data_IF_031980322621
#
_entry.id   IF_031980322621
#
_cell.length_a   1.000
_cell.length_b   1.000
_cell.length_c   1.000
_cell.angle_alpha   90.00
_cell.angle_beta   90.00
_cell.angle_gamma   90.00
#
_symmetry.space_group_name_H-M   'P 1'
#
loop_
_entity.id
_entity.type
_entity.pdbx_description
1 polymer ?
#
# COMPACT_ATOMS: atom_id res chain seq x y z
N UNK A 1 51.70 -48.97 -0.82
CA UNK A 1 51.14 -47.31 -1.37
C UNK A 1 51.21 -46.03 -0.68
N UNK A 2 52.36 -44.83 -1.48
CA UNK A 2 52.49 -44.18 -1.00
C UNK A 2 51.64 -43.01 -2.15
N UNK A 3 50.80 -42.58 -1.65
CA UNK A 3 49.89 -41.33 -2.37
C UNK A 3 50.65 -39.94 -2.57
N UNK A 4 50.90 -39.41 -3.94
CA UNK A 4 52.01 -38.18 -3.58
C UNK A 4 50.91 -36.46 -3.49
N UNK A 5 51.79 -36.19 -2.58
CA UNK A 5 51.51 -34.84 -2.32
C UNK A 5 50.53 -33.63 -3.39
N UNK A 6 49.67 -33.19 -2.35
CA UNK A 6 48.39 -32.88 -3.18
C UNK A 6 49.52 -31.37 -3.58
N UNK A 7 49.85 -31.14 -4.62
CA UNK A 7 50.08 -29.90 -5.22
C UNK A 7 49.05 -28.55 -4.83
N UNK A 8 49.81 -27.87 -4.67
CA UNK A 8 49.09 -26.39 -4.12
C UNK A 8 48.30 -25.64 -5.20
N UNK A 9 48.09 -26.17 -6.63
CA UNK A 9 47.40 -25.48 -7.16
C UNK A 9 45.83 -25.92 -7.14
N UNK A 10 45.35 -26.95 -7.03
CA UNK A 10 44.05 -27.31 -6.41
C UNK A 10 43.45 -26.78 -5.39
N UNK A 11 44.09 -26.44 -4.61
CA UNK A 11 43.41 -25.81 -3.52
C UNK A 11 43.28 -24.42 -3.79
N UNK A 12 44.25 -23.60 -4.79
CA UNK A 12 43.96 -22.40 -5.33
C UNK A 12 42.65 -22.59 -6.23
N UNK A 13 42.17 -23.88 -7.23
CA UNK A 13 41.41 -23.39 -7.61
C UNK A 13 39.69 -23.89 -7.00
N UNK A 14 39.90 -24.72 -6.00
CA UNK A 14 38.88 -25.02 -4.90
C UNK A 14 38.38 -23.44 -4.44
N UNK A 15 39.14 -22.97 -3.71
CA UNK A 15 38.76 -21.68 -3.36
C UNK A 15 38.25 -20.28 -3.83
N UNK A 16 38.72 -20.46 -5.13
CA UNK A 16 38.18 -19.35 -6.38
C UNK A 16 36.29 -20.22 -6.49
N UNK A 17 36.40 -21.39 -6.92
CA UNK A 17 34.96 -21.99 -6.93
C UNK A 17 33.74 -21.66 -5.47
N UNK A 18 34.54 -21.76 -4.46
CA UNK A 18 33.48 -21.81 -3.60
C UNK A 18 33.08 -19.78 -3.07
N UNK A 19 34.22 -19.13 -3.75
CA UNK A 19 34.06 -17.67 -3.27
C UNK A 19 33.25 -17.79 -4.29
N UNK A 20 33.38 -17.96 -5.71
CA UNK A 20 32.45 -17.81 -6.59
C UNK A 20 30.93 -18.29 -5.96
N UNK A 21 30.57 -19.61 -5.44
CA UNK A 21 29.46 -20.26 -5.56
C UNK A 21 28.82 -19.42 -4.07
N UNK A 22 29.77 -19.19 -2.94
CA UNK A 22 29.35 -18.38 -2.23
C UNK A 22 28.67 -16.99 -2.33
N UNK A 23 29.34 -16.02 -3.39
CA UNK A 23 28.77 -14.27 -4.46
C UNK A 23 27.62 -14.88 -4.73
N UNK A 24 27.45 -15.93 -5.61
CA UNK A 24 26.48 -16.47 -6.50
C UNK A 24 24.67 -16.98 -5.41
N UNK A 25 25.19 -17.49 -4.36
CA UNK A 25 24.20 -17.62 -3.48
C UNK A 25 24.03 -16.28 -2.63
N UNK A 26 24.83 -15.89 -2.44
CA UNK A 26 24.37 -14.16 -1.83
C UNK A 26 23.46 -13.32 -2.46
N UNK A 27 23.80 -13.38 -4.02
CA UNK A 27 23.16 -12.88 -4.88
C UNK A 27 21.39 -13.22 -5.20
N UNK A 28 21.48 -14.57 -5.86
CA UNK A 28 20.37 -15.57 -5.56
C UNK A 28 19.35 -15.29 -4.27
N UNK A 29 20.14 -15.34 -3.11
CA UNK A 29 19.44 -14.85 -1.75
C UNK A 29 18.70 -13.32 -1.53
N UNK A 30 19.35 -12.42 -2.32
CA UNK A 30 18.97 -11.08 -2.41
C UNK A 30 18.02 -11.12 -3.32
N UNK A 31 17.76 -12.12 -4.56
CA UNK A 31 17.08 -11.82 -5.52
C UNK A 31 15.69 -12.55 -4.76
N UNK A 32 15.51 -13.51 -4.28
CA UNK A 32 14.51 -14.46 -3.21
C UNK A 32 13.87 -13.56 -2.71
N UNK A 33 14.84 -12.60 -1.71
CA UNK A 33 14.08 -11.50 -0.62
C UNK A 33 13.36 -10.52 -1.56
N UNK A 34 13.81 -10.14 -2.59
CA UNK A 34 13.06 -8.85 -3.63
C UNK A 34 11.64 -9.35 -3.94
N UNK A 35 12.02 -10.98 -4.37
CA UNK A 35 11.21 -11.22 -4.82
C UNK A 35 9.77 -11.87 -4.10
N UNK A 36 9.96 -12.03 -2.92
CA UNK A 36 9.29 -12.25 -2.12
C UNK A 36 8.22 -11.46 -1.40
N UNK A 37 9.01 -9.63 -0.67
CA UNK A 37 8.66 -8.84 -0.67
C UNK A 37 7.56 -8.09 -1.36
N UNK A 38 7.34 -8.17 -3.24
CA UNK A 38 7.11 -7.91 -3.76
C UNK A 38 5.28 -7.94 -4.02
N UNK A 39 4.88 -9.73 -4.00
CA UNK A 39 3.46 -10.37 -3.62
C UNK A 39 2.93 -10.09 -2.53
N UNK A 40 3.59 -9.83 -0.98
CA UNK A 40 2.19 -9.32 -0.07
C UNK A 40 2.33 -8.00 -0.06
N UNK A 41 3.17 -7.11 -1.06
CA UNK A 41 2.90 -5.52 -1.28
C UNK A 41 1.85 -5.27 -1.99
N UNK A 42 1.43 -5.74 -2.97
CA UNK A 42 0.82 -5.93 -4.37
C UNK A 42 -0.41 -6.34 -3.34
N UNK A 43 -0.88 -7.39 -2.49
CA UNK A 43 -1.99 -7.75 -1.85
C UNK A 43 -2.62 -6.27 -1.26
N UNK A 44 -1.50 -6.22 -0.22
CA UNK A 44 -1.68 -5.11 0.72
C UNK A 44 -2.24 -3.73 0.24
N UNK A 45 -1.88 -3.82 -0.89
CA UNK A 45 -1.73 -2.20 -1.75
C UNK A 45 -3.44 -2.08 -2.65
N UNK A 46 -3.71 -3.61 -2.85
CA UNK A 46 -5.13 -3.58 -3.62
C UNK A 46 -6.43 -3.45 -2.15
N UNK A 47 -5.82 -4.07 -0.97
CA UNK A 47 -6.73 -4.12 0.18
C UNK A 47 -6.87 -2.30 0.59
N UNK A 48 -5.84 -1.84 0.48
CA UNK A 48 -5.59 -0.45 0.73
C UNK A 48 -5.83 0.67 0.07
N UNK A 49 -6.61 0.23 -1.03
CA UNK A 49 -7.27 0.30 -2.59
C UNK A 49 -8.73 0.62 -2.62
N UNK A 50 -8.83 -1.12 -2.09
CA UNK A 50 -10.59 -1.00 -1.24
C UNK A 50 -11.28 -0.03 -0.56
N UNK A 51 -10.24 -0.64 0.44
CA UNK A 51 -10.61 0.25 1.94
C UNK A 51 -11.00 1.69 1.34
N UNK A 52 -10.50 2.48 0.82
CA UNK A 52 -10.50 4.02 0.57
C UNK A 52 -11.41 3.79 -0.38
N UNK A 53 -12.00 3.54 -1.40
CA UNK A 53 -12.91 3.20 -2.10
C UNK A 53 -13.92 3.19 -1.44
N UNK A 54 -14.42 2.18 -0.70
CA UNK A 54 -15.54 1.54 0.28
C UNK A 54 -15.78 2.97 0.81
N UNK A 55 -14.82 3.66 1.72
CA UNK A 55 -14.55 5.07 2.30
C UNK A 55 -15.56 5.98 1.26
N UNK A 56 -14.96 6.03 0.22
CA UNK A 56 -15.75 7.18 -0.17
C UNK A 56 -16.91 7.04 -0.87
N UNK A 57 -17.30 5.13 -1.13
CA UNK A 57 -19.24 5.39 -1.25
C UNK A 57 -19.88 5.13 -0.30
N UNK A 58 -19.09 5.31 1.25
CA UNK A 58 -20.18 5.64 2.25
C UNK A 58 -20.01 7.28 2.24
N UNK A 59 -18.80 7.92 1.65
CA UNK A 59 -19.39 9.40 1.72
C UNK A 59 -19.89 9.88 0.69
N UNK A 60 -20.09 9.08 -0.68
CA UNK A 60 -21.22 10.00 -1.55
C UNK A 60 -22.65 9.70 -1.02
N UNK A 61 -23.07 8.21 -0.13
CA UNK A 61 -24.30 7.98 0.06
C UNK A 61 -24.38 8.77 1.23
N UNK A 62 -23.83 9.46 2.02
CA UNK A 62 -24.10 10.64 2.53
C UNK A 62 -24.18 11.79 1.88
N UNK A 63 -23.34 12.08 1.12
CA UNK A 63 -23.89 13.26 -0.01
C UNK A 63 -25.09 13.77 -0.64
N UNK A 64 -25.11 12.02 -1.07
CA UNK A 64 -26.86 12.23 -1.79
C UNK A 64 -28.23 10.88 -0.85
N UNK A 65 -28.38 11.64 0.38
CA UNK A 65 -29.20 10.58 1.00
C UNK A 65 -30.76 11.04 -0.18
N UNK A 66 -31.16 10.03 -0.04
CA UNK A 66 -32.17 9.77 -1.12
C UNK A 66 -32.20 10.37 -2.51
N UNK A 67 -30.87 10.21 -2.70
CA UNK A 67 -30.43 11.03 -4.60
C UNK A 67 -30.71 12.67 -4.65
N UNK A 68 -30.70 13.37 -3.05
CA UNK A 68 -30.46 14.66 -3.17
C UNK A 68 -29.60 15.46 -2.53
N UNK A 69 -29.00 16.34 -3.42
CA UNK A 69 -27.72 16.46 -2.89
C UNK A 69 -27.54 17.53 -1.83
N UNK A 70 -26.75 16.97 -0.52
CA UNK A 70 -26.75 17.43 0.55
C UNK A 70 -25.34 17.54 0.99
N UNK A 71 -24.88 19.06 1.00
CA UNK A 71 -23.36 19.18 0.87
C UNK A 71 -22.49 19.61 2.59
N UNK A 72 -23.61 19.44 3.33
CA UNK A 72 -23.50 19.70 5.01
C UNK A 72 -23.38 17.55 5.15
N UNK A 73 -23.72 17.00 5.00
CA UNK A 73 -24.12 15.43 4.39
C UNK A 73 -22.94 14.70 5.02
N UNK A 74 -21.86 15.48 4.30
CA UNK A 74 -20.32 14.29 4.74
C UNK A 74 -19.27 15.27 6.11
N UNK A 75 -19.63 14.54 7.33
CA UNK A 75 -18.66 14.97 7.95
C UNK A 75 -17.56 13.75 7.78
N UNK A 76 -16.00 14.28 7.78
CA UNK A 76 -14.88 13.43 7.93
C UNK A 76 -15.51 12.26 8.77
N UNK A 77 -14.86 11.21 8.21
CA UNK A 77 -15.52 9.69 8.94
C UNK A 77 -13.85 8.99 8.99
N UNK A 78 -13.57 8.32 9.95
CA UNK A 78 -12.63 6.81 10.25
C UNK A 78 -13.48 5.80 10.01
N UNK A 79 -13.10 5.04 9.27
CA UNK A 79 -13.57 3.55 9.12
C UNK A 79 -12.40 3.06 9.30
N UNK A 80 -12.80 1.54 10.43
CA UNK A 80 -11.82 0.83 10.78
C UNK A 80 -12.59 -0.54 10.36
N UNK A 81 -12.11 -1.59 9.71
CA UNK A 81 -12.41 -2.81 8.93
C UNK A 81 -12.18 -4.32 9.53
N UNK A 82 -13.08 -4.89 10.16
CA UNK A 82 -12.72 -6.10 11.14
C UNK A 82 -13.71 -7.14 9.45
N UNK A 83 -13.77 -7.00 8.91
CA UNK A 83 -14.01 -7.53 7.61
C UNK A 83 -13.03 -8.82 7.37
N UNK A 84 -13.83 -10.29 7.18
CA UNK A 84 -12.33 -10.94 6.62
C UNK A 84 -12.29 -10.44 5.12
N UNK A 85 -10.79 -10.48 4.72
CA UNK A 85 -10.18 -9.50 3.61
C UNK A 85 -9.64 -8.40 3.61
N UNK A 86 -10.36 -7.23 4.39
CA UNK A 86 -9.84 -6.25 5.66
C UNK A 86 -9.52 -6.41 6.35
N UNK A 87 -9.34 -7.06 7.38
CA UNK A 87 -8.85 -7.00 8.29
C UNK A 87 -7.55 -6.40 8.61
N UNK A 88 -7.21 -5.66 9.77
CA UNK A 88 -6.06 -4.88 9.85
C UNK A 88 -5.85 -3.52 8.44
N UNK A 89 -7.18 -3.21 7.99
CA UNK A 89 -6.95 -1.64 7.09
C UNK A 89 -7.84 -0.62 8.03
N UNK A 90 -7.65 0.18 7.63
CA UNK A 90 -8.83 1.28 8.66
C UNK A 90 -8.56 2.28 7.28
N UNK A 91 -9.71 3.44 6.67
CA UNK A 91 -9.96 4.64 5.80
C UNK A 91 -10.31 5.37 6.86
N UNK A 92 -9.90 6.59 6.06
CA UNK A 92 -9.84 7.84 6.28
C UNK A 92 -10.38 8.86 5.32
N UNK A 93 -12.02 9.38 5.70
CA UNK A 93 -12.84 10.03 5.00
C UNK A 93 -12.55 11.32 4.75
N UNK A 94 -12.30 12.09 4.01
CA UNK A 94 -12.16 13.71 4.12
C UNK A 94 -13.30 14.45 3.23
N UNK A 95 -13.87 15.40 3.90
CA UNK A 95 -14.47 16.25 2.88
C UNK A 95 -14.24 17.56 2.91
N UNK A 96 -13.97 18.04 2.03
CA UNK A 96 -13.75 19.31 2.27
C UNK A 96 -15.00 20.37 0.89
N UNK A 97 -15.75 21.24 0.91
CA UNK A 97 -15.95 22.39 0.47
C UNK A 97 -15.33 22.45 -1.02
N UNK A 98 -15.79 22.86 -2.22
CA UNK A 98 -15.01 23.60 -3.10
C UNK A 98 -15.97 24.22 -4.32
N UNK A 99 -15.38 25.43 -4.71
CA UNK A 99 -16.51 25.94 -5.70
C UNK A 99 -15.79 26.13 -7.02
N UNK A 100 -16.16 25.91 -7.80
CA UNK A 100 -15.74 26.03 -9.33
C UNK A 100 -16.47 27.15 -9.66
N UNK A 101 -15.71 28.26 -10.32
CA UNK A 101 -16.19 29.18 -11.24
C UNK A 101 -15.81 29.28 -12.32
N UNK A 102 -16.67 29.57 -13.28
CA UNK A 102 -16.52 29.82 -14.59
C UNK A 102 -16.52 30.93 -15.55
N UNK A 103 -16.08 32.50 -15.19
CA UNK A 103 -16.39 33.38 -15.62
C UNK A 103 -17.71 34.05 -14.80
N UNK A 104 -19.12 33.99 -14.91
CA UNK A 104 -20.02 34.44 -14.23
C UNK A 104 -20.70 33.14 -13.43
N UNK A 105 -20.90 32.22 -13.39
CA UNK A 105 -21.74 31.32 -12.74
C UNK A 105 -20.55 29.97 -11.83
N UNK A 106 -21.17 30.47 -10.66
CA UNK A 106 -20.51 29.46 -9.42
C UNK A 106 -20.81 28.45 -8.96
N UNK A 107 -20.40 27.30 -9.60
CA UNK A 107 -21.49 25.89 -9.09
C UNK A 107 -20.64 25.56 -7.92
N UNK A 108 -20.80 25.39 -6.46
CA UNK A 108 -21.08 24.89 -5.48
C UNK A 108 -20.56 22.81 -5.69
N UNK A 109 -19.09 22.89 -4.83
CA UNK A 109 -19.19 21.15 -5.06
C UNK A 109 -18.50 20.78 -3.95
N UNK A 110 -18.60 20.00 -3.86
CA UNK A 110 -17.36 19.02 -2.35
C UNK A 110 -16.65 17.81 -3.10
N UNK A 111 -15.11 18.02 -3.04
CA UNK A 111 -13.99 17.15 -2.79
C UNK A 111 -13.99 16.14 -1.54
N UNK A 112 -14.15 15.14 -2.24
CA UNK A 112 -14.09 13.95 -1.00
C UNK A 112 -12.57 12.98 -1.17
N UNK A 113 -11.77 13.11 -0.59
CA UNK A 113 -10.93 12.60 -0.25
C UNK A 113 -10.60 10.78 0.99
N UNK A 114 -10.46 9.76 0.41
CA UNK A 114 -10.31 8.72 1.43
C UNK A 114 -9.25 8.36 0.95
N UNK A 115 -8.52 7.80 1.84
CA UNK A 115 -6.90 7.52 1.95
C UNK A 115 -7.43 5.85 3.22
N UNK A 116 -6.90 4.87 1.92
CA UNK A 116 -6.81 3.89 3.32
C UNK A 116 -5.38 3.25 3.30
N UNK A 117 -5.62 2.49 4.57
CA UNK A 117 -4.20 1.86 5.15
C UNK A 117 -4.14 0.73 6.09
N UNK A 118 -3.22 -0.01 5.21
CA UNK A 118 -3.33 -2.00 5.53
C UNK A 118 -1.74 -1.89 6.20
N UNK A 119 -1.57 -2.63 7.34
CA UNK A 119 -0.26 -2.88 8.57
C UNK A 119 -0.19 -1.79 9.06
N UNK A 120 0.58 -2.62 10.48
CA UNK A 120 0.82 -1.84 11.23
C UNK A 120 2.01 -0.80 11.21
N UNK A 121 2.33 0.28 11.67
CA UNK A 121 3.11 1.18 11.51
C UNK A 121 3.75 1.30 13.04
N UNK A 122 4.48 -0.07 13.51
CA UNK A 122 4.96 -0.25 14.66
C UNK A 122 6.41 -0.16 14.37
N UNK A 123 6.59 1.27 14.70
CA UNK A 123 8.93 1.30 14.08
C UNK A 123 9.54 0.75 15.42
N UNK A 124 8.73 0.41 16.54
CA UNK A 124 9.29 0.62 17.90
C UNK A 124 9.29 -1.50 17.85
N UNK A 125 8.98 -2.41 17.30
CA UNK A 125 9.72 -3.75 17.17
C UNK A 125 10.56 -4.58 16.19
N UNK A 126 11.11 -5.65 16.72
CA UNK A 126 12.11 -6.16 16.10
C UNK A 126 11.81 -6.80 14.89
N UNK A 127 10.41 -6.41 14.37
CA UNK A 127 10.00 -7.03 12.86
C UNK A 127 9.01 -6.05 12.75
N UNK A 128 9.68 -4.30 11.90
CA UNK A 128 9.08 -3.40 11.61
C UNK A 128 7.95 -4.30 10.51
N UNK A 129 6.46 -4.19 10.24
CA UNK A 129 5.79 -4.19 9.88
C UNK A 129 5.59 -3.04 8.71
N UNK A 130 5.40 -3.01 7.42
CA UNK A 130 5.36 -1.99 6.56
C UNK A 130 4.00 -1.94 6.10
N UNK A 131 3.50 -0.51 6.69
CA UNK A 131 1.84 0.00 6.41
C UNK A 131 2.49 0.43 4.72
N UNK A 132 1.08 -0.12 3.86
CA UNK A 132 0.49 0.56 2.98
C UNK A 132 -0.79 1.49 2.99
N UNK A 133 -0.33 2.77 2.29
CA UNK A 133 -1.62 3.65 1.93
C UNK A 133 -2.03 3.96 0.29
N UNK A 134 -3.24 3.41 0.33
CA UNK A 134 -3.66 4.78 -1.06
C UNK A 134 -4.31 5.70 -0.66
N UNK A 135 -4.09 6.60 -1.79
CA UNK A 135 -5.24 8.07 -1.47
C UNK A 135 -6.29 7.81 -2.74
N UNK A 136 -7.23 8.60 -2.18
CA UNK A 136 -8.42 8.03 -3.54
C UNK A 136 -9.47 9.79 -3.52
N UNK A 137 -9.20 10.55 -4.35
CA UNK A 137 -10.16 12.00 -4.39
C UNK A 137 -10.89 12.05 -5.34
N UNK A 138 -12.05 12.74 -5.39
CA UNK A 138 -13.27 12.66 -6.22
C UNK A 138 -14.11 14.08 -5.79
N UNK A 139 -14.52 14.72 -7.22
CA UNK A 139 -14.93 15.90 -6.69
C UNK A 139 -16.07 15.70 -7.59
N UNK A 140 -16.98 16.31 -6.86
CA UNK A 140 -18.81 16.03 -7.04
C UNK A 140 -19.66 17.96 -6.81
N UNK A 141 -20.00 17.96 -8.30
CA UNK A 141 -20.88 19.23 -7.72
C UNK A 141 -21.92 18.91 -8.13
N UNK A 142 -22.82 19.87 -7.06
CA UNK A 142 -24.41 20.26 -6.96
C UNK A 142 -24.85 20.53 -8.46
N UNK A 143 -26.24 20.04 -8.81
CA UNK A 143 -26.71 20.51 -10.07
C UNK A 143 -27.61 21.75 -9.73
#
# INVERSE_FOLDING_TARGET
MNPRRTHGSALLIALFVIVVMALLAAAMGRFLTDSGEKHTLEVRGVRALMAAQSALEVGLYRLYPQGQWQPLGCPGANLTFTTPGLDGCQAVLSCTPVSSSDGSISVAGVRLSAQGSCGDRQLDSANPDFAVSRTLTVETYGE
#
